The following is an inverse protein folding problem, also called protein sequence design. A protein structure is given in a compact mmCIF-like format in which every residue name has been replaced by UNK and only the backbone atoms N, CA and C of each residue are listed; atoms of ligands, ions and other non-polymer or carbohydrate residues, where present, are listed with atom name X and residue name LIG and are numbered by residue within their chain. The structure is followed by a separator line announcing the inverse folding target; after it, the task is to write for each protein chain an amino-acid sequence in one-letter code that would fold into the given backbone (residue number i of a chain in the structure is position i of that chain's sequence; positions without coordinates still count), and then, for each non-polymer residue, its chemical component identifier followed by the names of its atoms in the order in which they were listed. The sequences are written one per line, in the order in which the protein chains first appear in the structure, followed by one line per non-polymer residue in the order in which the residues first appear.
data_IF_728762875075
#
_entry.id   IF_728762875075
#
_cell.length_a   1.000
_cell.length_b   1.000
_cell.length_c   1.000
_cell.angle_alpha   90.00
_cell.angle_beta   90.00
_cell.angle_gamma   90.00
#
_symmetry.space_group_name_H-M   'P 1'
#
loop_
_entity.id
_entity.type
_entity.pdbx_description
1 polymer ?
#
# COMPACT_ATOMS: atom_id res chain seq x y z
N UNK A 1 -15.73 -7.45 -29.41
CA UNK A 1 -14.87 -7.81 -28.38
C UNK A 1 -15.33 -6.45 -27.66
N UNK A 2 -15.24 -6.19 -26.13
CA UNK A 2 -15.72 -5.12 -25.72
C UNK A 2 -14.07 -4.05 -25.63
N UNK A 3 -14.23 -3.17 -25.94
CA UNK A 3 -12.86 -2.51 -26.67
C UNK A 3 -11.45 -2.58 -25.08
N UNK A 4 -12.64 -1.85 -24.02
CA UNK A 4 -11.55 -2.08 -23.00
C UNK A 4 -10.87 -3.97 -22.56
N UNK A 5 -11.56 -4.42 -23.16
CA UNK A 5 -11.12 -6.05 -22.68
C UNK A 5 -10.16 -6.39 -23.79
N UNK A 6 -10.20 -5.75 -25.05
CA UNK A 6 -8.55 -5.57 -25.73
C UNK A 6 -8.00 -5.35 -25.47
N UNK A 7 -7.65 -4.34 -25.10
CA UNK A 7 -6.69 -3.00 -24.57
C UNK A 7 -6.28 -3.97 -23.49
N UNK A 8 -7.02 -4.43 -22.35
CA UNK A 8 -6.58 -5.23 -21.35
C UNK A 8 -5.76 -6.19 -21.29
N UNK A 9 -6.30 -6.71 -22.65
CA UNK A 9 -5.17 -8.67 -22.71
C UNK A 9 -4.02 -7.77 -23.56
N UNK A 10 -3.68 -6.77 -24.43
CA UNK A 10 -2.53 -6.45 -25.23
C UNK A 10 -1.71 -6.12 -24.07
N UNK A 11 -1.99 -4.86 -23.09
CA UNK A 11 -1.18 -4.57 -21.85
C UNK A 11 -0.67 -5.75 -21.02
N UNK A 12 -1.09 -6.75 -20.45
CA UNK A 12 -1.41 -7.89 -19.40
C UNK A 12 -0.29 -8.98 -20.10
N UNK A 13 -0.88 -9.20 -21.40
CA UNK A 13 -0.07 -10.26 -22.47
C UNK A 13 1.12 -10.25 -22.97
N UNK A 14 1.78 -9.24 -23.66
CA UNK A 14 2.15 -8.73 -24.73
C UNK A 14 3.71 -8.39 -23.60
N UNK A 15 4.83 -9.46 -24.10
CA UNK A 15 6.28 -9.18 -23.26
C UNK A 15 6.73 -7.81 -23.69
N UNK A 16 7.70 -7.29 -22.86
CA UNK A 16 8.13 -6.38 -22.80
C UNK A 16 7.21 -4.73 -23.17
N UNK A 17 5.98 -4.88 -22.69
CA UNK A 17 5.22 -3.25 -22.35
C UNK A 17 5.55 -2.75 -21.08
N UNK A 18 6.19 -1.43 -21.14
CA UNK A 18 6.32 -1.30 -20.43
C UNK A 18 4.85 -0.29 -19.42
N UNK A 19 4.25 -1.06 -18.92
CA UNK A 19 2.70 -0.87 -18.08
C UNK A 19 3.22 1.20 -17.79
N UNK A 20 4.23 1.35 -16.91
CA UNK A 20 4.77 2.78 -16.59
C UNK A 20 4.29 3.51 -17.72
N UNK A 21 4.03 3.29 -19.06
CA UNK A 21 4.32 4.78 -20.56
C UNK A 21 2.94 4.85 -20.74
N UNK A 22 2.00 3.78 -20.06
CA UNK A 22 0.51 3.53 -20.37
C UNK A 22 -0.28 4.71 -19.87
N UNK A 23 -0.90 5.59 -21.03
CA UNK A 23 -1.63 6.99 -20.23
C UNK A 23 -2.81 6.53 -20.60
N UNK A 24 -4.12 7.41 -20.00
CA UNK A 24 -5.21 7.92 -20.16
C UNK A 24 -5.62 9.13 -20.35
N UNK A 25 -4.58 9.83 -21.16
CA UNK A 25 -4.60 10.93 -21.59
C UNK A 25 -4.58 12.09 -21.02
N UNK A 26 -4.07 12.01 -19.65
CA UNK A 26 -4.00 13.20 -18.57
C UNK A 26 -2.52 12.53 -17.52
N UNK A 27 -2.48 11.53 -17.11
CA UNK A 27 -1.62 10.65 -16.36
C UNK A 27 -1.20 9.49 -16.70
N UNK A 28 0.04 8.91 -16.63
CA UNK A 28 0.37 7.45 -16.98
C UNK A 28 0.10 7.24 -15.49
N UNK A 29 0.29 5.51 -16.14
CA UNK A 29 0.16 4.57 -14.86
C UNK A 29 1.21 4.79 -13.99
N UNK A 30 2.62 4.65 -14.52
CA UNK A 30 4.05 5.09 -13.77
C UNK A 30 3.43 6.31 -12.69
N UNK A 31 3.24 7.60 -13.09
CA UNK A 31 2.67 8.81 -12.31
C UNK A 31 1.50 8.53 -11.45
N UNK A 32 0.58 7.85 -11.47
CA UNK A 32 -0.34 7.79 -10.86
C UNK A 32 -0.13 6.64 -9.53
N UNK A 33 0.87 5.51 -9.67
CA UNK A 33 1.41 4.62 -8.63
C UNK A 33 2.35 5.31 -7.84
N UNK A 34 3.17 6.44 -8.73
CA UNK A 34 4.17 7.72 -7.79
C UNK A 34 3.71 8.55 -6.89
N UNK A 35 2.13 9.06 -7.33
CA UNK A 35 1.31 9.55 -6.18
C UNK A 35 0.77 8.88 -5.33
N UNK A 36 0.24 7.56 -5.46
CA UNK A 36 -0.07 6.85 -4.56
C UNK A 36 0.71 6.52 -3.48
N UNK A 37 1.97 5.91 -4.23
CA UNK A 37 3.20 5.87 -3.00
C UNK A 37 3.15 7.37 -1.65
N UNK A 38 3.45 7.99 -2.78
CA UNK A 38 3.67 9.35 -1.88
C UNK A 38 2.60 9.72 -0.68
N UNK A 39 0.92 9.70 -1.91
CA UNK A 39 0.29 10.11 -0.67
C UNK A 39 -0.19 8.84 0.57
N UNK A 40 0.18 7.50 -0.07
CA UNK A 40 -0.10 6.70 1.20
C UNK A 40 1.03 6.79 2.56
N UNK A 41 2.07 6.92 1.67
CA UNK A 41 3.28 7.47 3.52
C UNK A 41 3.41 8.26 3.96
N UNK A 42 2.27 9.23 3.27
CA UNK A 42 1.94 11.00 3.72
C UNK A 42 0.96 10.65 4.99
N UNK A 43 -0.28 10.43 4.71
CA UNK A 43 -1.29 9.59 5.32
C UNK A 43 -1.08 8.87 6.40
N UNK A 44 0.03 7.99 6.16
CA UNK A 44 0.59 6.86 7.30
C UNK A 44 1.26 7.50 8.32
N UNK A 45 2.03 8.35 7.95
CA UNK A 45 2.56 9.36 8.98
C UNK A 45 1.80 10.49 9.58
N UNK A 46 1.19 10.65 8.87
CA UNK A 46 0.25 12.06 9.73
C UNK A 46 -0.76 11.26 10.55
N UNK A 47 -1.31 10.05 10.24
CA UNK A 47 -1.34 9.15 11.25
C UNK A 47 -1.21 8.82 12.65
N UNK A 48 0.35 8.05 12.01
CA UNK A 48 1.39 7.72 13.11
C UNK A 48 1.26 9.47 13.93
N UNK A 49 2.07 10.66 13.73
CA UNK A 49 1.89 11.19 14.29
C UNK A 49 0.64 11.98 15.25
N UNK A 50 -0.53 11.99 14.56
CA UNK A 50 -1.55 11.93 15.48
C UNK A 50 -2.02 10.87 16.36
N UNK A 51 -1.74 9.88 16.32
CA UNK A 51 -1.76 8.41 17.09
C UNK A 51 -0.81 8.65 18.27
N UNK A 52 0.20 8.89 18.04
CA UNK A 52 1.18 9.59 19.13
C UNK A 52 1.27 10.43 20.48
N UNK A 53 0.51 11.56 19.28
CA UNK A 53 0.10 12.99 20.29
C UNK A 53 -1.36 12.21 21.29
N UNK A 54 -2.08 11.20 21.08
CA UNK A 54 -2.89 11.31 21.52
C UNK A 54 -3.57 9.98 22.72
N UNK A 55 -2.40 8.58 22.12
CA UNK A 55 -1.99 7.57 22.57
C UNK A 55 -2.04 7.95 24.33
N UNK A 56 -3.07 7.23 24.51
CA UNK A 56 -2.02 7.53 26.37
C UNK A 56 -2.40 6.67 27.44
N UNK A 57 -1.73 5.32 26.23
CA UNK A 57 -1.88 3.99 26.76
C UNK A 57 -0.94 3.23 26.36
N UNK A 58 0.69 3.10 27.42
CA UNK A 58 2.26 2.49 27.04
C UNK A 58 2.12 1.34 27.00
N UNK A 59 0.80 0.66 26.32
CA UNK A 59 1.02 -0.68 26.49
C UNK A 59 -0.11 -1.03 24.69
N UNK A 60 -0.37 0.60 23.87
CA UNK A 60 -0.63 0.01 22.82
C UNK A 60 0.38 0.36 22.27
N UNK A 61 0.54 -0.39 20.75
CA UNK A 61 1.41 -0.09 19.10
C UNK A 61 0.74 0.60 18.66
N UNK A 62 1.63 1.38 17.72
CA UNK A 62 1.50 2.48 16.72
C UNK A 62 0.42 1.66 15.92
N UNK A 63 -0.42 1.57 15.37
CA UNK A 63 -1.23 0.69 14.04
C UNK A 63 -0.54 1.12 12.70
N UNK A 64 0.43 1.95 12.58
CA UNK A 64 1.13 1.93 11.34
C UNK A 64 2.28 0.75 11.54
N UNK A 65 2.60 0.24 10.37
CA UNK A 65 3.25 -1.02 10.31
C UNK A 65 4.00 -1.13 8.81
N UNK A 66 5.21 -1.62 8.97
CA UNK A 66 6.12 -1.69 7.42
C UNK A 66 6.58 -3.21 8.01
N UNK A 67 6.75 -4.63 6.53
CA UNK A 67 7.64 -5.78 6.59
C UNK A 67 7.91 -5.68 5.25
N UNK A 68 9.21 -6.47 5.30
CA UNK A 68 9.49 -7.21 3.90
C UNK A 68 9.02 -8.49 3.78
N UNK A 69 8.92 -9.16 4.48
CA UNK A 69 8.02 -10.59 4.28
C UNK A 69 6.49 -10.43 4.66
N UNK A 70 6.17 -11.39 3.87
CA UNK A 70 4.49 -11.68 4.17
C UNK A 70 3.81 -12.79 5.86
N UNK A 71 3.45 -12.90 6.17
CA UNK A 71 2.66 -13.39 6.86
C UNK A 71 3.42 -15.18 6.92
N UNK A 72 3.16 -15.65 6.02
CA UNK A 72 3.72 -16.81 5.39
C UNK A 72 5.05 -17.15 5.43
N UNK A 73 5.74 -15.79 5.50
CA UNK A 73 7.20 -15.58 5.27
C UNK A 73 8.23 -15.60 3.75
N UNK A 74 7.08 -15.41 3.22
CA UNK A 74 7.52 -15.03 1.52
C UNK A 74 7.66 -13.56 1.41
N UNK A 75 8.45 -12.98 0.04
CA UNK A 75 8.68 -11.86 0.40
C UNK A 75 8.31 -11.93 -1.99
N UNK A 76 8.46 -10.19 -2.26
CA UNK A 76 8.86 -9.99 -3.12
C UNK A 76 10.06 -8.95 -3.13
N UNK A 77 10.43 -9.76 -4.25
CA UNK A 77 12.34 -8.54 -4.25
C UNK A 77 11.80 -7.52 -4.98
N UNK A 78 12.73 -6.37 -4.08
CA UNK A 78 12.57 -5.10 -4.38
C UNK A 78 11.11 -4.09 -3.71
N UNK A 79 10.25 -4.94 -2.78
CA UNK A 79 9.01 -4.49 -2.19
C UNK A 79 8.89 -4.18 -1.02
N UNK A 80 7.96 -3.84 -0.38
CA UNK A 80 8.01 -4.08 1.31
C UNK A 80 6.71 -3.49 1.33
N UNK A 81 6.11 -3.88 2.06
CA UNK A 81 4.26 -4.09 2.62
C UNK A 81 4.55 -2.51 3.80
N UNK A 82 3.59 -1.47 3.60
CA UNK A 82 3.10 -0.49 4.41
C UNK A 82 1.76 -0.18 4.43
N UNK A 83 1.81 -1.07 5.76
CA UNK A 83 0.10 -0.92 6.55
C UNK A 83 -0.29 -0.15 7.11
N UNK A 84 -1.54 0.28 7.85
CA UNK A 84 -2.22 0.67 8.24
C UNK A 84 -3.02 -0.59 8.79
N UNK A 85 -3.22 -0.59 10.73
CA UNK A 85 -3.91 -1.41 11.30
C UNK A 85 -3.57 -2.78 11.16
N UNK A 86 -3.78 -3.73 12.22
CA UNK A 86 -3.38 -5.00 12.41
C UNK A 86 -4.72 -5.69 12.01
N UNK A 87 -5.76 -5.42 12.35
CA UNK A 87 -7.21 -5.93 12.55
C UNK A 87 -8.11 -6.13 11.52
N UNK A 88 -7.95 -7.74 11.07
CA UNK A 88 -8.98 -8.10 10.46
C UNK A 88 -10.26 -7.65 10.05
N UNK A 89 -10.28 -7.52 8.89
CA UNK A 89 -11.70 -6.10 8.62
C UNK A 89 -11.38 -5.01 8.05
N UNK A 90 -10.19 -4.58 8.83
CA UNK A 90 -9.81 -2.85 8.51
C UNK A 90 -8.12 -2.69 7.92
N UNK A 91 -7.89 -3.75 7.75
CA UNK A 91 -6.14 -3.60 7.59
C UNK A 91 -6.14 -2.68 5.97
N UNK A 92 -5.81 -1.82 6.03
CA UNK A 92 -5.04 -1.04 4.75
C UNK A 92 -3.61 -1.37 4.56
N UNK A 93 -3.20 -1.86 3.27
CA UNK A 93 -1.95 -2.78 3.14
C UNK A 93 -1.76 -2.03 1.44
N UNK A 94 -0.47 -1.27 1.25
CA UNK A 94 -0.01 -1.48 -0.28
C UNK A 94 1.49 -2.29 -0.43
N UNK A 95 1.80 -2.74 -1.24
CA UNK A 95 3.19 -2.81 -1.37
C UNK A 95 4.04 -1.72 -2.05
N UNK A 96 5.53 -1.21 -1.93
CA UNK A 96 5.91 -0.10 -1.84
C UNK A 96 7.22 -0.81 -2.44
N UNK A 97 8.22 -0.01 -3.29
CA UNK A 97 9.31 0.24 -3.39
C UNK A 97 10.18 -0.20 -2.51
N UNK A 98 11.24 -1.25 -2.65
CA UNK A 98 12.47 -1.07 -1.56
C UNK A 98 13.16 0.05 -1.26
N UNK A 99 13.36 1.22 -1.83
CA UNK A 99 13.40 2.17 -2.25
C UNK A 99 12.95 3.78 -1.25
N UNK A 100 11.71 2.91 -0.92
CA UNK A 100 11.25 3.62 0.14
C UNK A 100 11.14 3.48 1.41
N UNK A 101 11.83 2.61 1.73
CA UNK A 101 11.73 1.73 2.84
C UNK A 101 11.80 2.86 4.23
N UNK A 102 13.28 3.48 3.40
CA UNK A 102 13.89 4.89 4.78
C UNK A 102 13.30 6.19 5.27
N UNK A 103 12.37 6.48 3.84
CA UNK A 103 11.39 7.52 3.73
C UNK A 103 9.72 6.95 4.73
N UNK A 104 10.07 5.35 5.23
CA UNK A 104 8.98 5.23 6.33
C UNK A 104 9.48 4.53 7.54
N UNK A 105 10.50 5.27 8.25
CA UNK A 105 11.56 5.70 9.32
C UNK A 105 10.25 5.45 10.65
N UNK A 106 8.97 6.65 10.03
CA UNK A 106 8.18 6.78 11.19
C UNK A 106 7.31 5.15 11.70
N UNK A 107 7.20 3.97 10.91
CA UNK A 107 6.20 2.87 10.87
C UNK A 107 7.22 1.83 11.71
N UNK A 108 6.59 1.01 12.52
CA UNK A 108 6.73 -0.24 13.33
C UNK A 108 7.03 -1.40 12.49
N UNK A 109 8.46 -1.28 12.18
CA UNK A 109 9.42 -2.94 11.97
C UNK A 109 8.58 -3.89 12.39
N UNK A 110 7.88 -4.53 11.40
CA UNK A 110 7.35 -6.21 11.58
C UNK A 110 8.53 -7.37 11.33
N UNK A 111 8.86 -8.11 11.86
CA UNK A 111 9.33 -9.74 11.10
C UNK A 111 8.84 -10.06 10.13
N UNK A 112 7.33 -10.06 10.31
CA UNK A 112 6.37 -10.57 9.07
C UNK A 112 5.22 -9.63 9.10
N UNK A 113 4.37 -9.24 8.24
CA UNK A 113 3.19 -8.80 8.15
C UNK A 113 1.78 -9.18 9.01
N UNK A 114 1.00 -8.38 9.21
CA UNK A 114 -0.48 -9.37 9.99
C UNK A 114 -0.78 -10.14 8.72
N UNK A 115 -1.31 -11.71 8.97
CA UNK A 115 -2.00 -12.29 8.06
C UNK A 115 -3.32 -11.34 7.08
N UNK A 116 -2.90 -11.13 5.95
CA UNK A 116 -3.82 -10.59 5.10
C UNK A 116 -5.56 -11.00 5.27
N UNK A 117 -6.15 -10.12 5.51
CA UNK A 117 -7.79 -10.46 5.74
C UNK A 117 -8.47 -10.30 4.32
N UNK A 118 -7.74 -10.38 3.36
CA UNK A 118 -8.38 -10.81 1.53
C UNK A 118 -9.50 -9.35 1.53
N UNK A 119 -8.76 -7.99 2.00
CA UNK A 119 -9.52 -6.78 1.50
C UNK A 119 -9.51 -6.88 0.09
N UNK A 120 -9.77 -6.26 -1.05
CA UNK A 120 -10.16 -5.62 -2.22
C UNK A 120 -10.05 -4.16 -2.55
N UNK A 121 -9.26 -3.51 -3.51
CA UNK A 121 -9.80 -1.93 -4.21
C UNK A 121 -10.39 -1.37 -3.20
N UNK A 122 -11.68 -2.44 -3.36
CA UNK A 122 -13.16 -1.56 -2.87
C UNK A 122 -12.78 -1.19 -1.44
N UNK A 123 -12.43 -2.31 -0.30
CA UNK A 123 -12.49 -2.29 1.06
C UNK A 123 -11.46 -1.40 1.16
N UNK A 124 -10.31 -1.06 0.56
CA UNK A 124 -9.26 0.10 0.78
C UNK A 124 -9.53 1.35 0.99
N UNK A 125 -10.68 1.41 -0.06
CA UNK A 125 -11.10 2.85 -0.75
C UNK A 125 -12.66 3.39 0.36
N UNK A 126 -13.27 2.04 0.96
CA UNK A 126 -14.05 2.16 1.64
C UNK A 126 -13.48 2.71 3.30
N UNK A 127 -12.55 1.98 3.87
CA UNK A 127 -11.33 2.04 4.73
C UNK A 127 -11.22 2.85 4.92
N UNK A 128 -10.85 3.64 3.97
CA UNK A 128 -9.87 5.24 3.38
C UNK A 128 -10.53 6.32 3.80
N UNK A 129 -12.07 5.89 3.19
CA UNK A 129 -13.02 7.19 4.01
C UNK A 129 -13.85 7.38 4.81
N UNK A 130 -13.56 6.44 6.16
CA UNK A 130 -13.93 5.84 7.60
C UNK A 130 -12.91 6.43 8.18
N UNK A 131 -11.18 7.02 7.63
CA UNK A 131 -10.59 7.44 8.62
C UNK A 131 -10.51 8.93 8.63
N UNK A 132 -11.50 9.53 8.59
CA UNK A 132 -12.18 11.38 8.70
C UNK A 132 -13.62 11.49 9.00
#
# INVERSE_FOLDING_TARGET
MNKEIAINTIISGEPGIDTNLISDGYHTFGELYEHRIHLWIILCKIYEYEWAATNKNPQSSCPVWKSQKHSDGSHWDGWFILGLTDNNGRQITYHLPESKWGECAFAVELEKCPEFDGHTSADVLQRIKELF
#
